data_IF_761931067013
#
_entry.id   IF_761931067013
#
_cell.length_a   1.000
_cell.length_b   1.000
_cell.length_c   1.000
_cell.angle_alpha   90.00
_cell.angle_beta   90.00
_cell.angle_gamma   90.00
#
_symmetry.space_group_name_H-M   'P 1'
#
loop_
_entity.id
_entity.type
_entity.pdbx_description
1 polymer ?
#
# COMPACT_ATOMS: atom_id res chain seq x y z
N UNK A 1 -9.23 12.48 -1.03
CA UNK A 1 -8.48 12.10 -2.31
C UNK A 1 -9.02 12.28 -3.52
N UNK A 2 -9.64 12.24 -3.72
CA UNK A 2 -9.79 11.64 -5.49
C UNK A 2 -10.77 13.58 -6.14
N UNK A 3 -10.64 14.46 -5.15
CA UNK A 3 -11.28 15.57 -5.35
C UNK A 3 -9.79 16.81 -6.01
N UNK A 4 -8.57 16.54 -5.84
CA UNK A 4 -7.39 16.93 -5.75
C UNK A 4 -6.78 16.61 -7.49
N UNK A 5 -7.35 15.97 -8.20
CA UNK A 5 -7.14 15.24 -9.50
C UNK A 5 -7.54 16.41 -10.74
N UNK A 6 -8.52 16.69 -10.36
CA UNK A 6 -9.29 17.78 -11.62
C UNK A 6 -9.23 18.79 -11.88
N UNK A 7 -8.48 20.16 -10.84
CA UNK A 7 -8.38 21.16 -10.90
C UNK A 7 -7.12 21.70 -11.96
N UNK A 8 -7.28 22.08 -13.26
CA UNK A 8 -6.90 22.24 -13.97
C UNK A 8 -6.08 23.81 -14.20
N UNK A 9 -5.07 23.96 -14.40
CA UNK A 9 -3.92 24.89 -14.76
C UNK A 9 -2.65 24.97 -14.25
N UNK A 10 -2.51 24.49 -12.81
CA UNK A 10 -0.73 23.97 -12.23
C UNK A 10 -0.47 22.79 -12.39
N UNK A 11 0.28 22.60 -13.39
CA UNK A 11 1.29 21.36 -13.70
C UNK A 11 1.91 20.74 -12.23
N UNK A 12 1.53 19.54 -10.98
CA UNK A 12 1.65 19.33 -9.73
C UNK A 12 3.06 19.42 -10.04
N UNK A 13 3.55 19.41 -9.08
CA UNK A 13 5.10 19.43 -8.79
C UNK A 13 5.51 18.11 -8.33
N UNK A 14 6.48 17.10 -8.67
CA UNK A 14 6.49 15.78 -8.59
C UNK A 14 7.74 15.74 -8.02
N UNK A 15 8.34 15.33 -7.14
CA UNK A 15 9.98 14.93 -6.44
C UNK A 15 9.48 13.53 -6.49
N UNK A 16 10.88 13.06 -7.00
CA UNK A 16 11.12 11.33 -7.22
C UNK A 16 12.32 11.04 -6.53
N UNK A 17 11.89 9.89 -5.90
CA UNK A 17 13.34 9.33 -5.02
C UNK A 17 13.66 8.42 -5.16
N UNK A 18 14.90 7.68 -5.79
CA UNK A 18 15.28 6.35 -5.75
C UNK A 18 16.21 6.05 -4.68
N UNK A 19 15.83 5.47 -3.91
CA UNK A 19 16.57 4.57 -3.13
C UNK A 19 16.63 3.38 -2.78
N UNK A 20 18.45 2.58 -2.65
CA UNK A 20 18.98 1.67 -3.05
C UNK A 20 19.36 1.42 -1.76
N UNK A 21 19.97 -0.10 -1.94
CA UNK A 21 20.95 -0.21 -0.70
C UNK A 21 21.80 -1.01 -1.16
N UNK A 22 23.52 -0.80 -0.80
CA UNK A 22 24.83 -2.04 -1.31
C UNK A 22 25.27 -2.56 -0.23
N UNK A 23 24.20 -3.21 0.77
CA UNK A 23 24.79 -3.87 1.94
C UNK A 23 25.65 -2.52 2.98
N UNK A 24 26.42 -2.16 2.85
CA UNK A 24 26.94 -0.82 3.89
C UNK A 24 26.28 0.48 3.84
N UNK A 25 25.73 0.59 2.46
CA UNK A 25 25.00 1.92 2.23
C UNK A 25 24.35 2.22 1.73
N UNK A 26 22.76 3.35 2.00
CA UNK A 26 21.86 3.75 1.41
C UNK A 26 22.09 4.68 0.48
N UNK A 27 22.00 4.51 -0.86
CA UNK A 27 22.07 5.58 -2.19
C UNK A 27 20.10 6.46 -2.20
N UNK A 28 20.68 7.57 -2.15
CA UNK A 28 19.36 8.59 -2.50
C UNK A 28 19.95 8.99 -4.13
N UNK A 29 19.03 9.29 -4.53
CA UNK A 29 18.77 10.26 -5.72
C UNK A 29 17.58 10.56 -6.01
N UNK A 30 17.45 11.97 -5.88
CA UNK A 30 16.24 12.77 -6.17
C UNK A 30 16.18 14.15 -7.41
N UNK A 31 15.21 13.62 -8.54
CA UNK A 31 15.14 14.59 -9.31
C UNK A 31 13.12 14.85 -9.41
N UNK A 32 13.19 15.90 -10.02
CA UNK A 32 12.02 16.59 -10.52
C UNK A 32 11.69 16.35 -12.31
N UNK A 33 10.27 16.03 -11.62
CA UNK A 33 9.50 15.84 -13.33
C UNK A 33 10.28 16.33 -14.72
N UNK A 34 10.76 17.67 -14.93
CA UNK A 34 11.27 18.12 -15.84
C UNK A 34 12.56 18.60 -15.83
N UNK A 35 13.66 18.09 -14.80
CA UNK A 35 14.74 18.54 -14.15
C UNK A 35 16.07 17.64 -14.33
N UNK A 36 16.74 17.96 -15.27
CA UNK A 36 18.24 17.13 -15.88
C UNK A 36 18.85 16.68 -14.56
N UNK A 37 18.87 17.64 -13.57
CA UNK A 37 19.75 18.11 -11.91
C UNK A 37 19.06 17.03 -11.37
N UNK A 38 20.16 16.29 -10.81
CA UNK A 38 19.36 15.10 -9.56
C UNK A 38 20.55 15.52 -7.96
N UNK A 39 19.57 15.62 -7.03
CA UNK A 39 20.69 15.38 -5.74
C UNK A 39 21.14 14.17 -5.15
N UNK A 40 22.08 13.70 -5.20
CA UNK A 40 22.51 12.82 -5.31
C UNK A 40 23.21 12.65 -3.57
N UNK A 41 22.68 11.52 -2.63
CA UNK A 41 23.18 11.29 -1.32
C UNK A 41 23.36 10.15 -0.79
N UNK A 42 24.48 9.97 -0.13
CA UNK A 42 24.62 8.45 0.27
C UNK A 42 24.84 8.29 1.40
N UNK A 43 24.33 7.49 2.38
CA UNK A 43 24.35 7.33 3.84
C UNK A 43 24.83 6.11 4.43
N UNK A 44 25.72 6.08 5.22
CA UNK A 44 26.63 4.56 5.54
C UNK A 44 25.85 3.93 6.62
N UNK A 45 25.18 2.76 6.17
CA UNK A 45 24.37 1.83 7.46
C UNK A 45 24.91 0.42 7.61
N UNK A 46 25.14 0.06 8.49
CA UNK A 46 25.31 -0.98 8.57
C UNK A 46 24.26 -2.46 8.84
N UNK A 47 24.69 -3.48 8.20
CA UNK A 47 23.40 -4.39 8.59
C UNK A 47 22.45 -4.77 9.62
N UNK A 48 23.30 -4.68 10.71
CA UNK A 48 23.18 -4.42 12.00
C UNK A 48 21.53 -3.45 12.53
N UNK A 49 22.11 -2.19 11.65
CA UNK A 49 21.59 -1.03 11.97
C UNK A 49 20.14 -1.35 11.15
N UNK A 50 20.48 -1.76 10.01
CA UNK A 50 19.28 -2.30 9.30
C UNK A 50 18.30 -3.06 9.89
N UNK A 51 18.81 -4.43 10.15
CA UNK A 51 18.01 -5.10 11.14
C UNK A 51 16.69 -5.11 12.14
N UNK A 52 18.03 -3.87 12.65
CA UNK A 52 17.16 -2.83 14.15
C UNK A 52 16.03 -2.53 13.57
N UNK A 53 15.86 -1.18 12.47
CA UNK A 53 15.50 -0.92 11.96
C UNK A 53 13.77 -1.67 11.39
N UNK A 54 14.45 -2.77 10.69
CA UNK A 54 13.58 -3.65 10.32
C UNK A 54 12.36 -4.39 11.54
N UNK A 55 12.87 -4.72 13.10
CA UNK A 55 12.59 -5.05 13.92
C UNK A 55 11.68 -3.98 14.69
N UNK A 56 12.03 -2.65 14.69
CA UNK A 56 11.14 -1.54 15.36
C UNK A 56 10.29 -1.27 14.26
N UNK A 57 9.88 -1.42 12.92
CA UNK A 57 8.94 -2.12 11.89
C UNK A 57 8.13 -2.80 12.52
N UNK A 58 8.48 -3.94 12.70
CA UNK A 58 7.55 -5.22 12.92
C UNK A 58 6.63 -4.78 14.52
N UNK A 59 7.53 -4.27 15.31
CA UNK A 59 7.18 -4.07 16.47
C UNK A 59 6.02 -3.06 16.04
N UNK A 60 6.43 -1.72 15.51
CA UNK A 60 5.17 -0.71 15.74
C UNK A 60 3.83 -0.98 14.55
N UNK A 61 3.91 -1.74 13.80
CA UNK A 61 3.04 -2.81 13.29
C UNK A 61 2.18 -3.58 14.35
N UNK A 62 3.06 -4.32 14.99
CA UNK A 62 2.11 -5.24 16.42
C UNK A 62 1.59 -4.27 17.48
N UNK A 63 2.10 -3.20 17.28
CA UNK A 63 1.20 -2.78 18.57
C UNK A 63 0.56 -1.55 17.81
N UNK A 64 0.17 -1.15 16.51
CA UNK A 64 -0.69 -0.82 16.18
C UNK A 64 -2.22 -1.51 16.09
N UNK A 65 -1.70 -2.83 15.99
CA UNK A 65 -2.83 -3.97 16.00
C UNK A 65 -3.44 -3.79 17.29
N UNK A 66 -3.11 -4.12 18.24
CA UNK A 66 -2.93 -4.17 19.72
C UNK A 66 -4.12 -3.17 19.90
N UNK A 67 -5.18 -3.74 21.29
CA UNK A 67 -6.11 -2.85 21.96
C UNK A 67 -5.52 -1.71 23.17
N UNK A 68 -3.90 -1.50 22.87
CA UNK A 68 -3.25 -0.09 23.65
C UNK A 68 -4.55 1.23 23.14
N UNK A 69 -4.71 2.01 24.04
CA UNK A 69 -5.49 3.31 23.33
C UNK A 69 -4.70 4.29 22.22
N UNK A 70 -5.71 5.28 22.06
CA UNK A 70 -5.15 5.59 20.69
C UNK A 70 -4.01 6.75 20.76
N UNK A 71 -4.09 7.54 22.26
CA UNK A 71 -2.91 8.26 22.76
C UNK A 71 -1.49 7.81 22.61
N UNK A 72 -1.48 6.52 22.84
CA UNK A 72 -0.39 5.48 23.29
C UNK A 72 0.32 5.25 22.00
N UNK A 73 -0.78 5.00 21.13
CA UNK A 73 -0.20 4.52 19.80
C UNK A 73 0.58 5.99 18.94
N UNK A 74 -0.35 6.85 19.20
CA UNK A 74 0.34 8.03 18.54
C UNK A 74 1.50 8.66 18.88
N UNK A 75 1.87 8.47 20.36
CA UNK A 75 3.09 8.94 20.77
C UNK A 75 4.18 8.13 20.30
N UNK A 76 4.00 6.71 20.30
CA UNK A 76 5.09 5.95 19.81
C UNK A 76 5.41 5.70 18.63
N UNK A 77 4.38 5.83 18.13
CA UNK A 77 4.04 6.12 15.91
C UNK A 77 5.29 6.84 16.06
N UNK A 78 4.74 8.47 16.68
CA UNK A 78 5.87 9.61 16.62
C UNK A 78 6.84 9.46 16.67
N UNK A 79 7.45 8.90 17.78
CA UNK A 79 8.40 8.17 18.38
C UNK A 79 9.18 7.73 17.33
N UNK A 80 8.95 6.46 17.13
CA UNK A 80 9.89 5.21 16.24
C UNK A 80 9.74 5.91 15.06
N UNK A 81 8.75 6.38 14.44
CA UNK A 81 9.05 6.96 13.23
C UNK A 81 10.17 8.10 13.17
N UNK A 82 10.16 8.94 14.25
CA UNK A 82 11.46 9.99 14.53
C UNK A 82 12.60 8.71 14.42
N UNK A 83 12.86 8.10 15.30
CA UNK A 83 13.70 6.83 15.49
C UNK A 83 14.53 6.69 13.72
N UNK A 84 13.67 5.92 13.02
CA UNK A 84 13.29 5.46 11.79
C UNK A 84 14.07 6.58 10.60
N UNK A 85 13.56 7.41 10.92
CA UNK A 85 13.86 9.18 10.46
C UNK A 85 15.15 9.16 10.40
N UNK A 86 15.72 9.49 11.76
CA UNK A 86 17.26 10.02 12.12
C UNK A 86 18.61 8.79 11.21
N UNK A 87 17.94 7.66 11.09
CA UNK A 87 18.99 6.32 11.23
C UNK A 87 18.69 6.54 9.49
N UNK A 88 18.11 6.29 8.93
CA UNK A 88 17.86 6.57 7.44
C UNK A 88 17.97 7.33 6.60
N UNK A 89 17.25 8.72 7.09
CA UNK A 89 17.71 10.19 6.17
C UNK A 89 19.49 10.93 6.70
N UNK A 90 19.73 11.79 6.00
CA UNK A 90 20.53 12.61 6.01
C UNK A 90 20.00 13.76 6.39
N UNK A 91 20.56 14.38 7.27
CA UNK A 91 19.98 16.18 7.63
C UNK A 91 19.53 16.82 6.03
N UNK A 92 20.66 17.09 4.58
CA UNK A 92 19.91 17.48 3.67
C UNK A 92 19.44 16.90 2.97
N UNK A 93 18.89 15.50 3.30
CA UNK A 93 17.37 15.08 2.31
C UNK A 93 16.43 15.61 3.15
N UNK A 94 16.49 15.64 4.20
CA UNK A 94 15.35 16.29 5.59
C UNK A 94 15.14 17.34 5.14
N UNK A 95 15.89 18.90 4.93
CA UNK A 95 16.29 20.10 5.08
C UNK A 95 15.30 20.06 3.61
N UNK A 96 15.78 19.32 2.26
CA UNK A 96 15.25 19.31 0.96
C UNK A 96 13.74 19.02 1.03
N UNK A 97 13.48 18.08 1.93
CA UNK A 97 11.58 17.33 2.03
C UNK A 97 11.10 18.77 2.55
N UNK A 98 11.71 19.23 3.60
CA UNK A 98 11.18 20.77 4.14
C UNK A 98 10.63 21.86 3.70
N UNK A 99 12.35 22.14 2.89
CA UNK A 99 11.72 23.43 1.72
C UNK A 99 10.96 23.19 0.14
N UNK A 100 11.01 21.96 -0.11
CA UNK A 100 10.39 21.75 -1.47
C UNK A 100 9.23 22.17 -1.91
N UNK A 101 8.67 22.54 -2.81
CA UNK A 101 7.33 22.63 -3.34
C UNK A 101 6.63 21.43 -3.99
N UNK A 102 7.14 20.73 -3.88
CA UNK A 102 6.68 19.34 -4.81
C UNK A 102 5.18 19.01 -3.43
N UNK A 103 4.40 18.29 -4.12
CA UNK A 103 3.05 18.00 -3.70
C UNK A 103 2.99 16.33 -3.67
N UNK A 104 3.48 15.92 -4.30
CA UNK A 104 3.79 14.45 -4.49
C UNK A 104 5.34 14.34 -4.46
N UNK A 105 5.36 13.18 -4.04
CA UNK A 105 6.53 12.20 -3.49
C UNK A 105 6.49 11.02 -4.07
N UNK A 106 7.07 10.56 -5.04
CA UNK A 106 7.11 9.16 -5.64
C UNK A 106 8.59 8.73 -5.61
N UNK A 107 8.50 7.40 -4.48
CA UNK A 107 9.98 6.14 -3.81
C UNK A 107 9.35 5.55 -4.59
N UNK A 108 11.26 5.18 -5.78
CA UNK A 108 11.43 4.07 -5.73
C UNK A 108 12.18 3.33 -5.14
N UNK A 109 11.97 2.35 -4.52
CA UNK A 109 12.75 1.90 -3.17
C UNK A 109 13.20 0.49 -3.54
N UNK A 110 14.43 -0.08 -3.53
CA UNK A 110 14.71 -1.62 -3.40
C UNK A 110 14.00 -2.29 -2.87
N UNK A 111 14.04 -3.41 -2.81
CA UNK A 111 12.86 -4.60 -2.54
C UNK A 111 13.52 -5.17 -0.89
N UNK A 112 14.85 -4.56 -0.72
CA UNK A 112 15.65 -4.83 0.56
C UNK A 112 14.78 -3.60 1.68
N UNK A 113 14.36 -2.70 1.16
CA UNK A 113 13.92 -1.65 1.63
C UNK A 113 12.57 -1.09 1.42
N UNK A 114 11.52 -2.19 1.53
CA UNK A 114 10.24 -2.19 1.11
C UNK A 114 9.34 -2.04 2.58
N UNK A 115 9.45 -2.75 3.19
CA UNK A 115 9.07 -2.86 4.46
C UNK A 115 9.31 -1.51 5.67
N UNK A 116 10.25 -0.72 5.42
CA UNK A 116 10.33 0.80 5.69
C UNK A 116 8.96 1.36 5.70
N UNK A 117 8.16 1.96 6.51
CA UNK A 117 6.90 2.51 6.35
C UNK A 117 7.54 4.07 6.14
N UNK A 118 7.98 4.22 4.75
CA UNK A 118 8.62 5.55 4.50
C UNK A 118 7.61 6.47 4.72
N UNK A 119 6.26 6.30 4.59
CA UNK A 119 5.13 7.70 4.55
C UNK A 119 5.50 7.94 6.17
N UNK A 120 5.69 7.31 7.16
CA UNK A 120 5.66 7.10 8.36
C UNK A 120 6.73 7.85 9.68
N UNK A 121 7.61 8.46 8.20
CA UNK A 121 8.84 8.91 8.52
C UNK A 121 8.67 10.15 9.64
N UNK A 122 9.55 10.60 10.10
CA UNK A 122 9.19 12.22 10.51
C UNK A 122 10.50 13.20 9.92
N UNK A 123 10.20 14.02 9.12
CA UNK A 123 11.09 14.60 8.54
C UNK A 123 11.37 15.84 9.14
N UNK A 124 10.51 16.09 10.20
CA UNK A 124 10.23 17.23 11.17
C UNK A 124 10.29 16.34 12.50
N UNK A 125 10.61 17.37 13.44
CA UNK A 125 9.54 17.20 14.72
C UNK A 125 8.12 16.69 14.98
N UNK A 126 7.85 17.44 13.69
CA UNK A 126 6.43 17.65 14.24
C UNK A 126 5.48 17.13 12.70
N UNK A 127 6.49 17.20 11.60
CA UNK A 127 5.99 16.90 10.14
C UNK A 127 6.12 15.08 9.75
N UNK A 128 5.22 14.42 9.75
CA UNK A 128 5.59 13.26 8.46
C UNK A 128 5.68 13.17 7.06
N UNK A 129 6.23 12.38 6.55
CA UNK A 129 6.34 12.69 5.26
C UNK A 129 4.55 12.34 4.11
N UNK A 130 4.11 11.80 4.77
CA UNK A 130 2.63 11.43 4.02
C UNK A 130 1.33 13.23 4.65
N UNK A 131 1.76 13.66 5.87
CA UNK A 131 1.22 15.21 5.89
C UNK A 131 1.73 15.88 4.71
N UNK A 132 2.85 16.35 4.72
CA UNK A 132 3.90 16.70 3.67
C UNK A 132 3.10 16.73 1.88
N UNK A 133 3.44 14.65 1.76
CA UNK A 133 3.35 14.84 0.47
C UNK A 133 2.38 14.02 0.33
N UNK A 134 1.25 13.98 -0.80
CA UNK A 134 1.20 12.33 -1.69
C UNK A 134 2.10 11.57 -1.74
N UNK A 135 2.21 10.81 -1.56
CA UNK A 135 2.66 9.15 -1.48
C UNK A 135 2.58 8.52 -2.68
N UNK A 136 3.59 8.10 -3.70
CA UNK A 136 3.31 6.42 -3.66
C UNK A 136 4.73 6.07 -3.85
N UNK A 137 4.97 5.06 -3.97
CA UNK A 137 5.53 3.86 -4.22
C UNK A 137 5.94 3.10 -5.13
N UNK A 138 7.04 2.78 -5.93
CA UNK A 138 7.40 1.51 -7.15
C UNK A 138 8.64 1.01 -6.39
N UNK A 139 8.12 -0.50 -6.62
CA UNK A 139 9.49 -1.30 -6.19
C UNK A 139 10.35 -1.48 -7.30
N UNK A 140 11.53 -1.30 -7.13
CA UNK A 140 12.50 -1.55 -8.34
C UNK A 140 12.35 -2.82 -7.95
N UNK A 141 11.86 -3.72 -9.28
CA UNK A 141 12.02 -5.68 -9.05
C UNK A 141 12.68 -5.36 -11.12
N UNK A 142 13.91 -5.92 -11.05
CA UNK A 142 14.66 -6.28 -12.15
C UNK A 142 14.17 -7.19 -13.13
N UNK A 143 12.67 -7.81 -12.48
CA UNK A 143 11.79 -9.06 -13.33
C UNK A 143 10.38 -8.63 -13.59
N UNK A 144 10.09 -7.27 -13.30
CA UNK A 144 9.11 -6.91 -14.35
C UNK A 144 9.04 -6.75 -15.53
N UNK A 145 9.23 -7.67 -16.10
CA UNK A 145 8.88 -7.98 -17.94
C UNK A 145 7.66 -6.59 -17.80
N UNK A 146 8.09 -6.05 -18.87
CA UNK A 146 7.53 -4.99 -19.51
C UNK A 146 5.88 -5.26 -19.33
N UNK A 147 4.76 -5.15 -18.70
CA UNK A 147 3.61 -5.41 -19.07
C UNK A 147 3.17 -4.44 -19.81
N UNK A 148 2.22 -4.85 -21.31
CA UNK A 148 1.43 -3.98 -21.51
C UNK A 148 0.87 -2.86 -21.06
N UNK A 149 0.50 -2.00 -21.41
CA UNK A 149 -0.14 -0.41 -20.48
C UNK A 149 -1.54 -1.15 -20.87
N UNK A 150 -2.15 -1.26 -20.11
CA UNK A 150 -3.73 -1.39 -19.93
C UNK A 150 -4.34 -0.21 -20.31
N UNK A 151 -5.16 -0.48 -21.64
CA UNK A 151 -6.44 0.27 -22.25
C UNK A 151 -7.32 0.59 -20.86
N UNK A 152 -7.19 1.79 -20.30
CA UNK A 152 -8.53 2.23 -19.86
C UNK A 152 -9.54 2.13 -20.79
N UNK A 153 -10.77 1.75 -20.52
CA UNK A 153 -12.13 1.81 -20.95
C UNK A 153 -12.18 3.12 -20.23
N UNK A 154 -13.78 3.58 -20.59
CA UNK A 154 -14.21 4.83 -20.27
C UNK A 154 -15.75 4.45 -19.56
N UNK A 155 -15.78 3.33 -19.10
CA UNK A 155 -16.27 2.59 -18.22
C UNK A 155 -15.24 1.40 -17.15
N UNK A 156 -14.66 2.48 -15.81
CA UNK A 156 -14.45 1.68 -15.38
C UNK A 156 -14.94 0.53 -14.00
N UNK A 157 -14.32 -0.39 -13.90
CA UNK A 157 -14.97 -1.46 -13.14
C UNK A 157 -13.67 -1.83 -11.62
N UNK A 158 -14.93 -1.78 -10.74
CA UNK A 158 -14.12 -2.12 -9.51
C UNK A 158 -14.64 -3.40 -8.78
N UNK A 159 -13.67 -4.17 -8.04
CA UNK A 159 -14.15 -5.03 -7.30
C UNK A 159 -14.08 -5.01 -5.93
N UNK A 160 -15.19 -5.06 -4.89
CA UNK A 160 -14.67 -4.86 -3.74
C UNK A 160 -14.86 -6.03 -2.70
N UNK A 161 -13.56 -6.83 -2.56
CA UNK A 161 -13.53 -8.00 -1.77
C UNK A 161 -13.47 -7.58 -0.25
N UNK A 162 -14.67 -8.12 0.17
CA UNK A 162 -14.87 -8.29 1.75
C UNK A 162 -15.04 -9.68 2.57
N UNK A 163 -13.95 -10.45 2.21
CA UNK A 163 -14.35 -11.89 2.90
C UNK A 163 -14.74 -11.74 3.83
N UNK A 164 -15.73 -12.66 4.18
CA UNK A 164 -16.41 -12.45 5.81
C UNK A 164 -15.56 -12.98 6.62
N UNK A 165 -15.03 -12.31 7.27
CA UNK A 165 -14.02 -12.42 8.30
C UNK A 165 -14.23 -11.09 10.01
N UNK A 166 -15.48 -11.36 10.71
CA UNK A 166 -15.27 -10.90 11.74
C UNK A 166 -15.22 -9.00 12.24
N UNK A 167 -14.83 -8.49 10.90
CA UNK A 167 -14.89 -6.96 10.77
C UNK A 167 -16.50 -6.10 10.60
N UNK A 168 -16.31 -6.11 12.04
CA UNK A 168 -18.22 -5.35 11.22
C UNK A 168 -18.08 -4.01 10.72
N UNK A 169 -16.69 -3.65 10.25
CA UNK A 169 -16.95 -2.10 9.43
C UNK A 169 -17.30 -2.57 7.56
N UNK A 170 -16.67 -3.78 7.74
CA UNK A 170 -16.23 -4.03 6.12
C UNK A 170 -17.34 -3.71 5.41
N UNK A 171 -18.74 -4.66 5.28
CA UNK A 171 -20.01 -4.43 5.03
C UNK A 171 -20.21 -2.87 4.94
N UNK A 172 -20.43 -2.17 6.41
CA UNK A 172 -20.46 -0.98 5.72
C UNK A 172 -20.35 0.45 4.62
N UNK A 173 -18.65 -0.32 4.54
CA UNK A 173 -17.63 0.30 3.60
C UNK A 173 -18.00 0.40 2.55
N UNK A 174 -18.13 -1.20 2.34
CA UNK A 174 -18.49 -1.80 0.80
C UNK A 174 -19.89 -0.64 0.14
N UNK A 175 -20.66 -1.37 1.35
CA UNK A 175 -22.38 -0.30 0.51
C UNK A 175 -21.95 1.19 -0.16
N UNK A 176 -21.01 2.01 0.84
CA UNK A 176 -21.11 3.06 1.08
C UNK A 176 -20.14 3.43 -0.26
N UNK A 177 -18.91 2.55 -0.90
CA UNK A 177 -18.21 2.65 -1.70
C UNK A 177 -19.28 2.41 -3.14
N UNK A 178 -19.88 1.32 -2.84
CA UNK A 178 -21.21 1.13 -4.13
C UNK A 178 -21.86 2.72 -4.54
N UNK A 179 -22.66 3.07 -3.41
CA UNK A 179 -23.17 4.00 -3.21
C UNK A 179 -22.80 5.22 -3.55
N UNK A 180 -21.51 5.32 -3.55
CA UNK A 180 -20.77 6.84 -4.19
C UNK A 180 -20.46 6.39 -5.39
N UNK A 181 -19.96 5.13 -5.94
CA UNK A 181 -19.71 4.94 -7.53
C UNK A 181 -21.19 5.40 -8.06
N UNK A 182 -22.56 4.98 -7.72
CA UNK A 182 -23.52 5.13 -7.70
C UNK A 182 -23.98 6.72 -8.32
N UNK A 183 -23.67 7.43 -7.12
CA UNK A 183 -24.08 8.92 -7.45
C UNK A 183 -22.73 9.91 -8.23
N UNK A 184 -21.39 9.15 -8.11
CA UNK A 184 -20.69 9.78 -9.13
C UNK A 184 -21.02 9.69 -10.56
N UNK A 185 -21.59 8.16 -10.80
CA UNK A 185 -21.95 7.89 -12.45
C UNK A 185 -23.52 9.19 -12.76
N UNK A 186 -24.07 9.60 -11.52
CA UNK A 186 -25.52 10.43 -12.00
C UNK A 186 -24.85 11.64 -12.08
N UNK A 187 -23.21 11.98 -11.45
CA UNK A 187 -23.18 13.52 -11.16
C UNK A 187 -21.88 13.78 -12.48
N UNK A 188 -21.58 12.72 -13.07
CA UNK A 188 -20.36 12.93 -14.55
C UNK A 188 -20.73 12.18 -15.48
N UNK A 189 -21.11 12.60 -16.52
CA UNK A 189 -21.45 12.06 -17.91
C UNK A 189 -20.36 11.37 -18.86
N UNK A 190 -18.74 11.39 -18.14
CA UNK A 190 -17.89 11.52 -19.26
C UNK A 190 -17.03 10.15 -18.50
N UNK A 191 -17.17 9.67 -17.28
CA UNK A 191 -16.89 8.56 -16.50
C UNK A 191 -17.81 7.84 -16.30
N UNK A 192 -17.94 6.16 -16.26
CA UNK A 192 -18.71 5.38 -15.89
C UNK A 192 -17.98 4.61 -14.80
N UNK A 193 -18.75 4.54 -13.65
CA UNK A 193 -17.34 3.22 -12.70
C UNK A 193 -18.89 2.79 -12.15
N UNK A 194 -18.26 1.31 -12.12
CA UNK A 194 -19.07 -0.34 -11.92
C UNK A 194 -18.41 -0.34 -10.54
N UNK A 195 -19.09 -0.62 -9.41
CA UNK A 195 -18.52 -0.97 -8.53
C UNK A 195 -19.44 -2.76 -8.11
N UNK A 196 -18.71 -3.63 -7.80
CA UNK A 196 -19.25 -5.02 -7.11
C UNK A 196 -18.38 -5.29 -6.11
N UNK A 197 -19.77 -5.58 -5.13
CA UNK A 197 -18.76 -6.14 -3.81
C UNK A 197 -18.94 -7.84 -4.04
N UNK A 198 -18.02 -8.50 -2.92
CA UNK A 198 -17.90 -10.01 -3.47
C UNK A 198 -17.66 -10.69 -2.03
N UNK A 199 -18.43 -11.08 -1.16
CA UNK A 199 -17.59 -11.51 0.33
C UNK A 199 -17.75 -13.12 0.15
N UNK A 200 -18.20 -13.92 -0.89
CA UNK A 200 -17.86 -15.03 -0.85
C UNK A 200 -16.46 -15.67 -1.73
N UNK A 201 -15.76 -14.74 -2.45
CA UNK A 201 -14.46 -14.67 -2.94
C UNK A 201 -13.37 -15.67 -2.12
N UNK A 202 -12.95 -16.97 -2.80
CA UNK A 202 -11.96 -17.99 -2.26
C UNK A 202 -10.60 -17.25 -2.72
N UNK A 203 -9.68 -17.51 -2.66
CA UNK A 203 -7.91 -17.63 -2.89
C UNK A 203 -8.12 -18.35 -4.49
N UNK A 204 -8.28 -19.59 -4.85
CA UNK A 204 -9.28 -19.99 -6.19
C UNK A 204 -9.86 -19.19 -6.67
N UNK A 205 -11.04 -18.78 -6.36
CA UNK A 205 -11.92 -17.49 -7.58
C UNK A 205 -11.35 -16.19 -7.89
N UNK A 206 -10.56 -15.53 -6.86
CA UNK A 206 -10.02 -14.54 -7.11
C UNK A 206 -8.83 -14.53 -8.21
N UNK A 207 -8.33 -15.42 -8.43
CA UNK A 207 -7.17 -15.39 -9.09
C UNK A 207 -7.53 -15.34 -10.94
N UNK A 208 -8.72 -15.56 -11.29
CA UNK A 208 -9.26 -15.09 -12.80
C UNK A 208 -9.95 -13.83 -12.62
N UNK A 209 -11.08 -13.76 -11.72
CA UNK A 209 -12.02 -12.58 -11.23
C UNK A 209 -11.05 -11.31 -11.42
N UNK A 210 -10.46 -11.44 -10.55
CA UNK A 210 -9.04 -10.02 -10.77
C UNK A 210 -8.82 -9.17 -12.03
N UNK A 211 -9.09 -10.13 -12.89
CA UNK A 211 -8.12 -9.54 -13.93
C UNK A 211 -9.39 -8.92 -14.91
N UNK A 212 -10.34 -9.00 -14.68
CA UNK A 212 -11.88 -8.45 -15.31
C UNK A 212 -11.91 -7.19 -14.79
N UNK A 213 -11.57 -6.61 -13.40
CA UNK A 213 -11.63 -5.26 -13.14
C UNK A 213 -10.60 -4.25 -12.93
N UNK A 214 -10.57 -3.42 -12.74
CA UNK A 214 -9.88 -1.83 -13.19
C UNK A 214 -9.17 -1.63 -11.74
N UNK A 215 -10.24 -1.62 -10.69
CA UNK A 215 -9.49 -2.06 -9.50
C UNK A 215 -9.89 -3.23 -8.46
N UNK A 216 -9.31 -3.03 -7.68
CA UNK A 216 -9.84 -3.74 -6.29
C UNK A 216 -9.65 -3.37 -4.95
N UNK A 217 -10.87 -3.29 -4.40
CA UNK A 217 -10.75 -2.69 -3.13
C UNK A 217 -11.05 -4.07 -2.04
N UNK A 218 -9.59 -4.20 -1.36
CA UNK A 218 -9.63 -5.21 -0.44
C UNK A 218 -9.80 -5.00 0.73
N UNK A 219 -11.02 -5.38 1.36
CA UNK A 219 -11.81 -4.74 3.04
C UNK A 219 -11.94 -6.31 3.90
N UNK A 220 -10.81 -6.87 4.15
CA UNK A 220 -10.44 -7.93 5.08
C UNK A 220 -9.17 -7.88 5.57
N UNK A 221 -8.73 -9.76 6.60
CA UNK A 221 -7.89 -9.40 7.21
C UNK A 221 -6.75 -10.17 6.26
N UNK A 222 -5.47 -9.71 6.85
CA UNK A 222 -3.95 -10.07 5.86
C UNK A 222 -3.31 -11.26 6.62
N UNK A 223 -2.62 -12.10 6.38
CA UNK A 223 -1.54 -12.88 7.28
C UNK A 223 0.03 -11.89 6.70
N UNK A 224 0.06 -11.52 8.03
CA UNK A 224 1.60 -10.97 7.72
C UNK A 224 2.28 -11.64 8.88
N UNK A 225 3.54 -12.30 8.16
CA UNK A 225 4.60 -13.21 9.16
C UNK A 225 6.14 -12.32 8.25
N UNK A 226 7.38 -13.46 8.75
CA UNK A 226 8.76 -12.90 8.50
C UNK A 226 9.26 -13.40 7.07
N UNK A 227 8.13 -14.42 6.28
CA UNK A 227 8.17 -15.19 5.12
C UNK A 227 7.36 -14.21 4.09
N UNK A 228 7.36 -12.77 3.83
CA UNK A 228 6.97 -12.26 2.77
C UNK A 228 6.54 -12.89 1.68
N UNK A 229 7.06 -14.17 0.95
CA UNK A 229 6.26 -14.66 0.13
C UNK A 229 5.02 -15.39 0.69
N UNK A 230 4.49 -15.66 1.84
CA UNK A 230 3.51 -16.35 2.67
C UNK A 230 2.30 -14.99 2.69
N UNK A 231 2.78 -14.32 2.62
CA UNK A 231 1.98 -13.38 3.30
C UNK A 231 0.95 -13.02 2.44
N UNK A 232 -0.67 -12.87 2.62
CA UNK A 232 -1.42 -12.25 1.74
C UNK A 232 -2.64 -11.80 2.29
N UNK A 233 -3.98 -12.09 1.61
CA UNK A 233 -5.41 -12.15 2.28
C UNK A 233 -5.74 -13.48 2.32
N UNK A 234 -6.08 -13.06 3.39
CA UNK A 234 -7.34 -14.01 4.23
C UNK A 234 -8.28 -14.28 3.57
N UNK A 235 -8.79 -15.03 2.76
CA UNK A 235 -10.69 -15.32 1.73
C UNK A 235 -10.92 -16.79 2.44
N UNK A 236 -12.67 -16.64 1.86
CA UNK A 236 -13.25 -17.69 2.04
C UNK A 236 -12.57 -18.83 1.92
N UNK A 237 -12.74 -19.73 2.72
CA UNK A 237 -12.11 -21.68 2.08
C UNK A 237 -12.42 -21.76 0.65
N UNK A 238 -11.44 -22.59 -0.44
CA UNK A 238 -12.08 -22.94 -1.34
C UNK A 238 -12.62 -24.43 -0.89
N UNK A 239 -14.17 -24.24 -1.84
CA UNK A 239 -14.32 -25.61 -2.19
C UNK A 239 -13.78 -26.94 -2.00
N UNK A 240 -14.08 -27.93 -1.15
CA UNK A 240 -13.54 -28.97 -0.93
C UNK A 240 -14.11 -30.09 -2.26
N UNK A 241 -13.37 -30.33 -3.41
CA UNK A 241 -14.15 -31.24 -4.52
C UNK A 241 -13.53 -32.92 -4.01
N UNK A 242 -14.25 -33.54 -3.47
CA UNK A 242 -14.17 -34.57 -2.94
C UNK A 242 -13.49 -35.53 -3.88
N UNK A 243 -12.98 -35.88 -4.58
CA UNK A 243 -12.31 -36.63 -5.51
C UNK A 243 -11.09 -37.34 -5.13
N UNK A 244 -10.73 -37.25 -3.64
CA UNK A 244 -9.39 -38.58 -2.96
C UNK A 244 -10.59 -39.25 -1.84
N UNK A 245 -10.34 -40.64 -2.01
CA UNK A 245 -10.93 -41.79 -1.26
C UNK A 245 -10.19 -41.62 -0.22
N UNK A 246 -11.48 -40.88 0.62
CA UNK A 246 -11.51 -41.39 2.21
C UNK A 246 -10.15 -41.56 3.40
N UNK A 247 -9.49 -40.34 3.23
CA UNK A 247 -8.10 -40.42 3.87
C UNK A 247 -8.09 -38.84 4.57
N UNK A 248 -8.79 -37.97 4.86
CA UNK A 248 -8.89 -37.15 5.37
C UNK A 248 -8.55 -36.58 7.07
N UNK A 249 -7.55 -36.84 7.58
CA UNK A 249 -7.26 -36.57 8.84
C UNK A 249 -6.83 -34.73 8.58
N UNK A 250 -6.46 -34.07 7.05
CA UNK A 250 -6.48 -33.27 6.98
C UNK A 250 -7.53 -31.98 7.47
N UNK A 251 -7.31 -31.17 8.74
CA UNK A 251 -7.90 -30.07 8.81
C UNK A 251 -8.29 -29.82 7.53
N UNK A 252 -10.37 -29.20 7.42
CA UNK A 252 -10.43 -29.02 6.22
C UNK A 252 -10.42 -26.96 7.32
N UNK A 253 -9.02 -26.50 6.33
CA UNK A 253 -8.47 -25.14 6.52
C UNK A 253 -9.79 -24.05 6.64
N UNK A 254 -9.84 -23.52 8.08
CA UNK A 254 -10.85 -23.00 8.08
C UNK A 254 -11.05 -21.32 6.87
N UNK A 255 -10.17 -21.01 6.23
CA UNK A 255 -10.00 -20.70 5.13
C UNK A 255 -8.56 -20.81 4.27
N UNK A 256 -8.34 -19.57 3.18
CA UNK A 256 -7.68 -19.59 2.25
C UNK A 256 -7.10 -18.45 2.07
N UNK A 257 -5.71 -18.70 1.67
CA UNK A 257 -4.98 -17.26 1.65
C UNK A 257 -4.31 -16.77 -0.08
N UNK A 258 -4.82 -15.42 -0.32
CA UNK A 258 -4.18 -15.28 -1.66
C UNK A 258 -2.88 -14.38 -1.00
N UNK A 259 -1.39 -15.40 -1.64
CA UNK A 259 -0.18 -15.18 -1.00
C UNK A 259 0.33 -14.21 -2.36
N UNK A 260 1.03 -13.11 -2.18
CA UNK A 260 2.17 -12.26 -2.73
C UNK A 260 2.92 -13.51 -4.45
N UNK A 261 3.50 -14.65 -3.23
CA UNK A 261 4.06 -15.48 -4.48
C UNK A 261 2.75 -15.83 -5.36
N UNK A 262 1.62 -16.24 -5.09
CA UNK A 262 0.72 -16.61 -6.09
C UNK A 262 0.04 -15.23 -7.01
N UNK A 263 -0.01 -14.07 -6.65
CA UNK A 263 0.26 -12.97 -6.97
C UNK A 263 1.02 -12.96 -8.48
N UNK A 264 2.78 -13.21 -7.97
CA UNK A 264 3.68 -12.99 -8.63
C UNK A 264 3.23 -14.07 -9.74
N UNK A 265 3.07 -15.58 -9.58
CA UNK A 265 2.66 -16.59 -10.81
C UNK A 265 1.46 -16.35 -11.10
N UNK A 266 0.37 -15.56 -11.28
CA UNK A 266 -0.44 -14.90 -11.69
C UNK A 266 -0.36 -13.88 -12.70
N UNK A 267 0.64 -12.79 -12.28
CA UNK A 267 0.98 -11.85 -12.82
C UNK A 267 1.49 -12.13 -14.73
N UNK A 268 2.06 -13.17 -14.79
CA UNK A 268 2.55 -13.71 -15.25
C UNK A 268 3.36 -12.90 -16.91
N UNK A 269 3.23 -11.49 -16.71
CA UNK A 269 3.06 -10.84 -17.66
C UNK A 269 1.86 -9.95 -18.61
N UNK A 270 0.86 -10.30 -17.57
CA UNK A 270 -0.15 -9.76 -17.83
C UNK A 270 -0.82 -8.54 -16.46
N UNK A 271 -1.18 -7.38 -17.56
CA UNK A 271 -1.29 -6.16 -16.44
C UNK A 271 -2.49 -6.70 -15.30
N UNK A 272 -2.20 -6.15 -13.72
CA UNK A 272 -2.67 -6.61 -12.65
C UNK A 272 -3.71 -4.89 -12.62
N UNK A 273 -4.82 -5.38 -12.01
CA UNK A 273 -5.31 -4.08 -11.43
C UNK A 273 -4.56 -3.41 -10.77
N UNK A 274 -5.15 -2.23 -10.08
CA UNK A 274 -4.68 -1.29 -8.96
C UNK A 274 -5.38 -1.98 -7.80
N UNK A 275 -4.81 -2.01 -7.06
CA UNK A 275 -5.42 -2.61 -5.56
C UNK A 275 -5.09 -1.18 -4.60
N UNK A 276 -6.54 -1.12 -4.38
CA UNK A 276 -6.48 -0.27 -3.25
C UNK A 276 -7.06 -0.54 -1.96
N UNK A 277 -6.34 -0.17 -0.20
CA UNK A 277 -6.65 -0.78 0.78
C UNK A 277 -7.19 0.48 1.47
N UNK A 278 -8.64 0.20 2.55
CA UNK A 278 -8.91 1.27 3.04
C UNK A 278 -8.07 1.72 3.80
N UNK A 279 -7.75 3.19 3.63
CA UNK A 279 -7.08 3.44 4.86
C UNK A 279 -8.24 4.17 5.79
N UNK A 280 -7.96 3.34 6.24
CA UNK A 280 -8.85 3.75 8.48
C UNK A 280 -7.83 4.47 8.99
N UNK A 281 -7.51 5.86 8.31
CA UNK A 281 -6.52 6.31 9.32
C UNK A 281 -7.92 7.80 10.01
N UNK A 282 -8.15 7.03 10.91
CA UNK A 282 -9.18 8.20 11.86
C UNK A 282 -8.13 9.02 12.24
N UNK A 283 -7.71 10.17 11.44
CA UNK A 283 -7.41 11.41 11.77
C UNK A 283 -8.28 13.08 11.65
N UNK A 284 -9.55 12.34 12.01
CA UNK A 284 -10.62 13.67 12.11
C UNK A 284 -10.67 13.08 13.60
N UNK A 285 -10.39 14.83 14.47
CA UNK A 285 -10.83 15.83 13.97
C UNK A 285 -9.97 16.41 15.19
N UNK A 286 -8.88 17.43 15.31
CA UNK A 286 -8.27 18.32 16.44
C UNK A 286 -8.65 19.59 15.28
N UNK A 287 -10.49 20.18 15.86
CA UNK A 287 -11.13 21.59 15.80
C UNK A 287 -10.02 22.12 16.60
N UNK A 288 -9.98 23.10 16.48
CA UNK A 288 -9.49 24.09 17.51
C UNK A 288 -10.84 24.55 18.47
N UNK A 289 -10.19 24.66 19.39
CA UNK A 289 -10.93 25.79 20.51
C UNK A 289 -9.93 26.31 21.52
#
# INVERSE_FOLDING_TARGET
MWMAFMNSNKQAIRLYVTVTSDFDKIDYRLHYDSDSKFLQEQKDITKDLLNNIEQECFEMIDQLNSDIDNISKDERLKTTGIYICEQLLTTRLKDHFNVTKAEYLILYIDKALVNIPWELLYISQETMVCEKFFVGRLINHEAIKRSEERSINSELNMLIVTPDGNLSHAIPESDEICSKADSFNNSYSHLDLSAESDSQITAHNITYKIKNYDFVHFVGHAEFNNEISENGWILKPDPVYDNDNGNTNDKKNEYSILTSKKIEEMAGGTPMPLLVFPMHVNLQEQKHN
#
